data_IF_356812459480
#
_entry.id   IF_356812459480
#
_cell.length_a   1.000
_cell.length_b   1.000
_cell.length_c   1.000
_cell.angle_alpha   90.00
_cell.angle_beta   90.00
_cell.angle_gamma   90.00
#
_symmetry.space_group_name_H-M   'P 1'
#
loop_
_entity.id
_entity.type
_entity.pdbx_description
1 polymer ?
#
# COMPACT_ATOMS: atom_id res chain seq x y z
N UNK A 1 18.43 5.29 -2.73
CA UNK A 1 18.43 4.78 -1.52
C UNK A 1 17.73 3.35 -1.51
N UNK A 2 18.04 2.31 -0.49
CA UNK A 2 18.24 1.25 -0.52
C UNK A 2 16.52 0.73 -0.19
N UNK A 3 16.11 -0.68 -1.12
CA UNK A 3 15.08 -0.70 -1.10
C UNK A 3 14.71 -1.49 0.73
N UNK A 4 16.08 -1.96 1.15
CA UNK A 4 15.60 -2.49 2.19
C UNK A 4 15.39 -1.41 3.39
N UNK A 5 15.99 -0.28 3.16
CA UNK A 5 15.72 0.89 4.40
C UNK A 5 13.95 1.15 4.38
N UNK A 6 13.57 0.84 3.54
CA UNK A 6 11.72 1.34 3.11
C UNK A 6 10.99 0.50 3.59
N UNK A 7 11.18 -0.95 3.45
CA UNK A 7 10.88 -2.23 4.44
C UNK A 7 11.06 -1.58 5.75
N UNK A 8 12.61 -1.66 6.15
CA UNK A 8 12.96 -1.55 7.41
C UNK A 8 12.05 -0.39 8.26
N UNK A 9 12.01 0.72 7.39
CA UNK A 9 11.36 2.22 7.91
C UNK A 9 9.87 1.75 8.33
N UNK A 10 9.48 1.25 7.52
CA UNK A 10 8.11 0.54 7.50
C UNK A 10 7.90 -0.46 9.43
N UNK A 11 8.36 -1.41 9.24
CA UNK A 11 9.04 -2.14 9.91
C UNK A 11 9.16 -1.31 11.46
N UNK A 12 9.76 -0.22 11.79
CA UNK A 12 9.86 0.68 12.69
C UNK A 12 8.72 1.62 13.51
N UNK A 13 7.61 1.51 12.55
CA UNK A 13 6.24 2.21 13.03
C UNK A 13 5.36 1.92 13.37
N UNK A 14 5.99 -0.42 13.78
CA UNK A 14 4.37 -0.54 14.52
C UNK A 14 4.44 -2.11 13.84
N UNK A 15 5.16 -3.33 13.66
CA UNK A 15 4.75 -4.73 13.87
C UNK A 15 6.09 -4.96 14.59
N UNK A 16 5.92 -5.66 15.92
CA UNK A 16 7.13 -6.36 16.21
C UNK A 16 6.26 -7.65 16.15
N UNK A 17 7.00 -8.73 15.77
CA UNK A 17 7.05 -10.17 15.58
C UNK A 17 6.85 -11.05 14.54
N UNK A 18 7.55 -10.90 12.87
CA UNK A 18 7.40 -11.20 11.93
C UNK A 18 8.23 -11.16 10.90
N UNK A 19 8.50 -10.04 10.71
CA UNK A 19 9.27 -9.56 9.37
C UNK A 19 10.59 -9.50 9.65
N UNK A 20 11.23 -10.40 10.61
CA UNK A 20 12.87 -10.42 10.95
C UNK A 20 13.31 -11.68 9.67
N UNK A 21 12.34 -12.95 9.50
CA UNK A 21 12.79 -13.86 8.47
C UNK A 21 11.76 -14.04 7.17
N UNK A 22 11.49 -12.51 6.88
CA UNK A 22 10.36 -12.56 5.76
C UNK A 22 11.58 -12.25 4.24
N UNK A 23 10.88 -13.33 2.88
CA UNK A 23 11.41 -13.25 2.55
C UNK A 23 11.06 -11.79 1.67
N UNK A 24 11.82 -11.12 0.67
CA UNK A 24 11.30 -9.73 -0.35
C UNK A 24 9.97 -9.95 -0.70
N UNK A 25 9.62 -11.24 -1.45
CA UNK A 25 8.83 -11.55 -1.87
C UNK A 25 7.28 -11.11 -0.39
N UNK A 26 7.48 -11.71 0.51
CA UNK A 26 6.53 -11.84 1.34
C UNK A 26 6.74 -10.06 2.18
N UNK A 27 7.66 -9.41 2.56
CA UNK A 27 7.81 -8.15 2.31
C UNK A 27 6.87 -7.17 1.66
N UNK A 28 6.63 -7.37 0.42
CA UNK A 28 5.61 -6.88 -0.77
C UNK A 28 4.20 -7.32 -0.01
N UNK A 29 4.21 -8.33 0.07
CA UNK A 29 2.63 -9.07 0.12
C UNK A 29 2.02 -8.22 1.19
N UNK A 30 3.10 -8.39 2.38
CA UNK A 30 2.93 -7.75 3.87
C UNK A 30 2.42 -6.27 3.45
N UNK A 31 2.91 -5.31 3.00
CA UNK A 31 2.36 -3.61 2.05
C UNK A 31 1.41 -4.16 1.88
N UNK A 32 1.04 -4.78 0.66
CA UNK A 32 -0.69 -4.85 0.43
C UNK A 32 -1.38 -5.12 1.06
N UNK A 33 -1.26 -6.06 1.91
CA UNK A 33 -2.45 -6.62 3.42
C UNK A 33 -2.42 -5.38 4.16
N UNK A 34 -1.49 -5.04 4.39
CA UNK A 34 -1.58 -3.45 5.22
C UNK A 34 -2.20 -2.44 4.60
N UNK A 35 -1.99 -2.25 3.49
CA UNK A 35 -2.85 -0.99 2.28
C UNK A 35 -4.63 -1.18 2.77
N UNK A 36 -4.42 -2.61 2.30
CA UNK A 36 -5.67 -2.31 2.02
C UNK A 36 -6.68 -2.55 3.43
N UNK A 37 -6.18 -2.98 4.56
CA UNK A 37 -6.47 -2.89 5.93
C UNK A 37 -7.06 -1.55 6.72
N UNK A 38 -6.09 -0.97 6.33
CA UNK A 38 -6.16 0.61 6.57
C UNK A 38 -6.93 1.49 6.09
N UNK A 39 -7.05 1.17 4.03
CA UNK A 39 -8.37 1.26 3.59
C UNK A 39 -9.80 1.11 4.50
N UNK A 40 -9.86 -0.71 4.39
CA UNK A 40 -11.33 -0.68 5.14
C UNK A 40 -11.79 -0.15 6.35
N UNK A 41 -10.44 0.22 6.77
CA UNK A 41 -10.37 0.67 8.35
C UNK A 41 -11.24 2.06 8.49
N UNK A 42 -10.74 2.71 7.52
CA UNK A 42 -10.89 4.28 7.46
C UNK A 42 -12.54 4.34 6.96
N UNK A 43 -12.38 3.24 5.88
CA UNK A 43 -14.28 3.21 5.73
C UNK A 43 -14.92 2.90 6.65
N UNK A 44 -14.74 2.20 8.02
CA UNK A 44 -15.36 1.77 9.15
C UNK A 44 -15.54 3.05 9.55
N UNK A 45 -14.18 3.70 9.72
CA UNK A 45 -14.16 5.13 10.53
C UNK A 45 -15.30 6.46 9.89
N UNK A 46 -15.08 6.40 8.85
CA UNK A 46 -16.55 7.21 8.04
C UNK A 46 -17.84 6.81 8.18
N UNK A 47 -17.76 5.38 8.58
CA UNK A 47 -19.48 5.24 8.70
C UNK A 47 -19.73 5.88 10.23
N UNK A 48 -18.75 5.54 11.31
CA UNK A 48 -18.51 5.83 12.28
C UNK A 48 -18.28 7.38 12.67
N UNK A 49 -18.65 8.39 11.70
CA UNK A 49 -17.84 9.69 11.97
C UNK A 49 -17.02 10.13 12.42
N UNK A 50 -16.08 9.14 12.69
CA UNK A 50 -14.60 9.33 13.09
C UNK A 50 -13.78 10.20 12.30
N UNK A 51 -13.53 11.15 12.02
CA UNK A 51 -12.84 11.82 11.45
C UNK A 51 -11.04 11.62 11.50
N UNK A 52 -10.70 12.26 12.89
CA UNK A 52 -9.60 12.27 12.90
C UNK A 52 -9.08 10.64 12.73
N UNK A 53 -9.32 9.60 12.99
CA UNK A 53 -9.53 8.32 12.55
C UNK A 53 -8.85 7.88 11.59
N UNK A 54 -10.35 8.22 10.74
CA UNK A 54 -10.26 8.36 9.46
C UNK A 54 -9.09 8.26 8.72
N UNK A 55 -8.86 10.25 9.01
CA UNK A 55 -7.38 11.01 8.49
C UNK A 55 -5.93 9.91 8.96
N UNK A 56 -5.87 9.89 10.37
CA UNK A 56 -4.94 8.45 10.48
C UNK A 56 -4.38 7.27 9.48
N UNK A 57 -5.73 6.65 9.72
CA UNK A 57 -5.89 5.52 8.86
C UNK A 57 -5.17 5.51 6.98
N UNK A 58 -5.81 6.91 6.51
CA UNK A 58 -5.73 7.09 4.97
C UNK A 58 -4.23 7.57 4.74
N UNK A 59 -3.67 8.40 6.11
CA UNK A 59 -2.51 8.78 5.88
C UNK A 59 -1.60 7.42 5.71
N UNK A 60 -2.00 6.75 6.70
CA UNK A 60 -0.91 5.64 6.81
C UNK A 60 -1.29 4.29 5.73
N UNK A 61 -2.38 4.06 5.20
CA UNK A 61 -2.13 3.85 3.44
C UNK A 61 -1.09 4.25 2.71
N UNK A 62 -1.21 5.86 2.54
CA UNK A 62 -0.62 6.79 1.62
C UNK A 62 0.92 6.71 1.70
N UNK A 63 1.40 6.32 2.69
CA UNK A 63 2.42 6.07 3.73
C UNK A 63 3.25 4.71 2.76
N UNK A 64 1.96 3.59 2.74
CA UNK A 64 2.47 2.13 2.32
C UNK A 64 2.66 2.06 0.94
N UNK A 65 1.52 2.63 0.27
CA UNK A 65 1.66 2.48 -1.39
C UNK A 65 3.00 3.75 -1.70
N UNK A 66 3.36 5.10 -0.65
CA UNK A 66 4.67 5.47 -1.11
C UNK A 66 5.85 4.51 -0.88
N UNK A 67 6.03 3.49 0.07
CA UNK A 67 6.75 2.45 0.50
C UNK A 67 6.94 1.51 -0.59
N UNK A 68 5.48 1.11 -1.18
CA UNK A 68 5.39 0.24 -2.71
C UNK A 68 5.99 0.41 -3.96
N UNK A 69 5.88 2.02 -4.00
CA UNK A 69 6.18 2.80 -5.52
C UNK A 69 8.05 3.20 -5.21
N UNK A 70 8.08 3.18 -4.19
CA UNK A 70 9.79 3.34 -3.40
C UNK A 70 10.81 2.14 -4.02
N UNK A 71 10.19 1.16 -3.97
CA UNK A 71 10.35 -0.23 -4.27
C UNK A 71 10.72 -0.56 -6.06
N UNK A 72 9.78 0.19 -6.73
CA UNK A 72 10.24 0.02 -8.08
C UNK A 72 11.75 0.19 -8.38
N UNK A 73 11.97 -0.73 -9.21
CA UNK A 73 13.35 -0.16 -9.76
C UNK A 73 13.36 0.41 -10.93
N UNK A 74 13.36 1.61 -11.41
CA UNK A 74 13.30 1.88 -12.71
C UNK A 74 14.48 1.62 -13.94
N UNK A 75 16.01 1.23 -13.42
CA UNK A 75 16.74 0.95 -14.18
C UNK A 75 16.67 -0.89 -15.33
N UNK A 76 15.70 -1.44 -14.21
CA UNK A 76 15.46 -2.88 -14.66
C UNK A 76 14.14 -3.19 -15.07
N UNK A 77 13.38 -2.42 -14.39
CA UNK A 77 11.72 -2.50 -14.90
C UNK A 77 11.35 -1.97 -16.32
N UNK A 78 11.90 -1.23 -16.50
CA UNK A 78 11.33 -0.41 -18.07
C UNK A 78 9.98 0.04 -17.56
N UNK A 79 9.05 -0.47 -18.79
CA UNK A 79 7.64 0.05 -19.23
C UNK A 79 6.91 -0.45 -17.61
N UNK A 80 7.18 -1.70 -17.64
CA UNK A 80 6.21 -1.95 -16.24
C UNK A 80 6.31 -1.33 -15.04
N UNK A 81 7.63 -0.62 -14.74
CA UNK A 81 7.45 -0.02 -13.88
C UNK A 81 7.14 1.62 -13.80
N UNK A 82 7.36 1.84 -14.80
CA UNK A 82 6.90 3.09 -15.15
C UNK A 82 5.13 3.40 -15.00
N UNK A 83 4.55 1.95 -15.29
CA UNK A 83 3.18 1.63 -15.02
C UNK A 83 2.45 1.80 -13.86
N UNK A 84 3.29 0.96 -13.17
CA UNK A 84 3.26 0.62 -11.67
C UNK A 84 3.49 2.04 -11.11
N UNK A 85 4.65 2.76 -10.91
CA UNK A 85 5.07 3.89 -10.79
C UNK A 85 3.64 5.12 -10.58
N UNK A 86 3.29 4.98 -12.39
CA UNK A 86 2.21 5.91 -12.50
C UNK A 86 0.76 5.51 -11.61
N UNK A 87 0.25 4.27 -11.97
CA UNK A 87 -0.43 3.53 -10.52
C UNK A 87 -0.50 4.14 -9.67
N UNK A 88 0.33 3.42 -8.43
CA UNK A 88 0.75 4.35 -7.46
C UNK A 88 0.60 5.42 -7.17
N UNK A 89 1.26 6.65 -7.96
CA UNK A 89 0.88 7.93 -7.76
C UNK A 89 -0.65 8.55 -7.60
N UNK A 90 -1.14 8.06 -8.47
CA UNK A 90 -2.83 7.84 -8.88
C UNK A 90 -3.72 7.20 -7.43
N UNK A 91 -3.20 6.33 -7.02
CA UNK A 91 -3.88 5.88 -5.99
C UNK A 91 -3.76 7.05 -4.76
N UNK A 92 -2.32 7.56 -4.65
CA UNK A 92 -1.89 8.36 -3.51
C UNK A 92 -2.54 9.55 -3.70
N UNK A 93 -2.95 10.11 -4.72
CA UNK A 93 -4.03 11.19 -5.09
C UNK A 93 -5.40 10.86 -4.79
N UNK A 94 -5.72 9.99 -5.16
CA UNK A 94 -7.14 9.14 -5.23
C UNK A 94 -7.68 9.22 -3.09
N UNK A 95 -6.66 8.46 -2.44
CA UNK A 95 -6.41 8.41 -1.10
C UNK A 95 -6.36 9.91 -0.20
N UNK A 96 -5.76 10.53 -0.92
CA UNK A 96 -5.86 11.99 -0.63
C UNK A 96 -7.01 12.67 -0.83
N UNK A 97 -7.69 12.67 -1.67
CA UNK A 97 -8.77 13.21 -2.51
C UNK A 97 -10.15 12.41 -1.26
N UNK A 98 -9.76 11.28 -1.16
CA UNK A 98 -11.17 10.67 -0.76
C UNK A 98 -11.26 11.26 0.95
N UNK A 99 -9.75 11.60 1.39
CA UNK A 99 -9.78 12.10 2.77
C UNK A 99 -10.43 13.36 2.72
N UNK A 100 -9.94 14.11 1.71
CA UNK A 100 -10.82 15.52 1.84
C UNK A 100 -11.96 15.20 1.92
N UNK A 101 -12.68 14.88 0.87
CA UNK A 101 -13.72 14.68 0.28
C UNK A 101 -15.08 13.79 1.85
N UNK A 102 -14.42 13.08 2.17
CA UNK A 102 -14.65 11.76 2.85
C UNK A 102 -15.14 11.01 2.31
N UNK A 103 -15.07 10.66 1.00
CA UNK A 103 -15.95 9.76 0.37
C UNK A 103 -15.39 8.45 0.32
N UNK A 104 -15.96 7.39 0.42
CA UNK A 104 -16.04 6.29 0.87
C UNK A 104 -16.36 5.39 -0.51
N UNK A 105 -16.57 5.93 -1.95
CA UNK A 105 -16.43 4.82 -2.78
C UNK A 105 -15.44 5.25 -3.84
N UNK A 106 -14.84 6.24 -2.99
CA UNK A 106 -12.93 6.61 -3.78
C UNK A 106 -12.00 5.24 -2.95
N UNK A 107 -12.33 5.29 -1.84
CA UNK A 107 -11.78 4.53 -1.04
C UNK A 107 -12.02 2.72 -1.58
N UNK A 108 -13.26 2.43 -1.95
CA UNK A 108 -13.18 1.24 -2.81
C UNK A 108 -12.52 1.49 -4.05
N UNK A 109 -12.50 2.19 -5.23
CA UNK A 109 -11.57 2.09 -6.19
C UNK A 109 -10.20 1.97 -5.75
N UNK A 110 -9.92 2.62 -4.55
CA UNK A 110 -8.35 2.30 -4.43
C UNK A 110 -7.98 1.05 -3.68
N UNK A 111 -9.01 0.45 -3.29
CA UNK A 111 -9.15 -0.92 -2.36
C UNK A 111 -8.96 -2.05 -3.48
N UNK A 112 -9.79 -1.64 -4.45
CA UNK A 112 -9.93 -3.03 -6.19
C UNK A 112 -8.49 -2.69 -6.23
N UNK A 113 -7.91 -1.13 -6.95
CA UNK A 113 -6.96 -1.66 -7.30
C UNK A 113 -5.58 -2.14 -7.14
N UNK A 114 -5.68 -2.00 -5.59
CA UNK A 114 -4.39 -2.36 -5.02
C UNK A 114 -4.76 -4.15 -4.87
N UNK A 115 -5.73 -4.49 -4.71
CA UNK A 115 -6.52 -5.89 -4.10
C UNK A 115 -5.98 -6.91 -5.80
N UNK A 116 -6.89 -6.09 -7.01
CA UNK A 116 -5.98 -6.47 -8.13
C UNK A 116 -4.11 -6.85 -8.17
N UNK A 117 -3.11 -5.14 -8.07
CA UNK A 117 -1.83 -5.93 -7.78
C UNK A 117 -1.43 -6.74 -6.98
N UNK A 118 -2.59 -6.61 -5.46
CA UNK A 118 -2.37 -8.07 -4.74
C UNK A 118 -2.03 -9.06 -5.39
N UNK A 119 -3.28 -9.87 -5.57
CA UNK A 119 -3.57 -10.47 -6.32
C UNK A 119 -2.68 -11.28 -7.62
N UNK A 120 -2.39 -10.16 -8.36
CA UNK A 120 -1.14 -10.98 -9.45
C UNK A 120 0.23 -10.83 -8.73
N UNK A 121 0.47 -9.82 -7.99
CA UNK A 121 1.89 -10.58 -7.15
C UNK A 121 1.60 -11.65 -6.49
N UNK A 122 0.63 -12.51 -5.90
CA UNK A 122 0.64 -13.22 -5.01
C UNK A 122 0.72 -14.62 -6.26
N UNK A 123 0.32 -14.70 -7.21
CA UNK A 123 0.17 -16.00 -8.52
C UNK A 123 1.40 -15.56 -8.82
N UNK A 124 2.88 -14.97 -8.48
CA UNK A 124 3.92 -15.28 -8.98
C UNK A 124 4.36 -15.82 -7.71
N UNK A 125 3.83 -15.90 -6.60
CA UNK A 125 4.91 -16.36 -5.75
C UNK A 125 5.60 -18.08 -5.75
N UNK A 126 4.99 -18.66 -6.27
CA UNK A 126 5.17 -20.20 -7.20
C UNK A 126 5.98 -20.19 -8.06
N UNK A 127 6.26 -18.76 -8.58
CA UNK A 127 7.05 -19.02 -9.92
C UNK A 127 8.79 -18.65 -9.35
N UNK A 128 8.61 -18.10 -7.79
CA UNK A 128 10.22 -17.45 -7.44
C UNK A 128 10.47 -18.30 -6.18
N UNK A 129 10.11 -19.24 -6.16
CA UNK A 129 10.34 -20.51 -5.34
C UNK A 129 11.54 -21.43 -5.66
#
# INVERSE_FOLDING_TARGET
>A
MNAYQAAQRYSSLHVHSGVEDASPHRLIQMLFEGALERIAQAKGAIQQKQIARKGELIGKAINIVGGLQGCLNDSEGGELAQNLDSLYAYIIQRLTQANFETNPEILDECGRLLGELKSAWDAIASQVA
#
